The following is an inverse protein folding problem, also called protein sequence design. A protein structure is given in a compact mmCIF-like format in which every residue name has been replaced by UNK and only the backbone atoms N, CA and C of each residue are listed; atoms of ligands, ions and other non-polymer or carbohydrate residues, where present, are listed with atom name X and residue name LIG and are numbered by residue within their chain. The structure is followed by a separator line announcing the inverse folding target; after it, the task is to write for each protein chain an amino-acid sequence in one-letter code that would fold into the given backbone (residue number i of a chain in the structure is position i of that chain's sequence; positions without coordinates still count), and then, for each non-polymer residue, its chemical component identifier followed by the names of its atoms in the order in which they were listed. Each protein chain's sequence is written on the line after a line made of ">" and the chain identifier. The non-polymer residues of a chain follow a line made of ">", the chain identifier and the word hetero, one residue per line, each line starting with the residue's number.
data_IF_384981737020
#
_entry.id   IF_384981737020
#
_cell.length_a   1.000
_cell.length_b   1.000
_cell.length_c   1.000
_cell.angle_alpha   90.00
_cell.angle_beta   90.00
_cell.angle_gamma   90.00
#
_symmetry.space_group_name_H-M   'P 1'
#
loop_
_entity.id
_entity.type
_entity.pdbx_description
1 polymer ?
#
# COMPACT_ATOMS: atom_id res chain seq x y z
N UNK A 1 7.17 2.08 -16.52
CA UNK A 1 8.46 2.28 -15.65
C UNK A 1 8.51 1.02 -14.97
N UNK A 2 8.97 0.11 -14.22
CA UNK A 2 9.50 -1.11 -13.51
C UNK A 2 9.32 -0.50 -12.50
N UNK A 3 8.66 -1.10 -11.58
CA UNK A 3 8.27 -0.89 -9.97
C UNK A 3 9.22 -1.83 -9.60
N UNK A 4 9.87 -1.50 -8.51
CA UNK A 4 10.02 -3.17 -7.47
C UNK A 4 9.66 -2.37 -6.08
N UNK A 5 9.22 -3.70 -5.20
CA UNK A 5 8.42 -3.55 -3.99
C UNK A 5 9.64 -3.29 -3.01
N UNK A 6 9.48 -2.31 -1.88
CA UNK A 6 10.16 -1.66 -1.04
C UNK A 6 10.43 -2.84 0.06
N UNK A 7 11.12 -3.60 -0.25
CA UNK A 7 11.53 -4.56 0.89
C UNK A 7 13.15 -4.79 1.23
N UNK A 8 13.84 -3.51 0.79
CA UNK A 8 14.90 -3.09 1.22
C UNK A 8 15.31 -2.28 2.23
N UNK A 9 15.84 -2.21 2.83
CA UNK A 9 16.71 -0.83 3.55
C UNK A 9 16.77 0.29 2.54
N UNK A 10 17.02 1.35 3.07
CA UNK A 10 16.28 2.22 2.23
C UNK A 10 17.80 2.91 1.14
N UNK A 11 19.15 3.13 1.81
CA UNK A 11 20.49 2.68 1.47
C UNK A 11 20.29 2.08 -0.20
N UNK A 12 19.93 0.74 0.13
CA UNK A 12 19.97 -0.36 -0.99
C UNK A 12 19.19 -0.25 -1.94
N UNK A 13 17.75 0.32 -1.25
CA UNK A 13 16.70 1.37 -2.63
C UNK A 13 17.39 2.40 -3.37
N UNK A 14 18.00 3.28 -2.36
CA UNK A 14 18.52 4.61 -3.11
C UNK A 14 19.47 3.80 -4.17
N UNK A 15 20.60 2.81 -3.94
CA UNK A 15 21.64 2.71 -4.63
C UNK A 15 20.90 1.86 -6.23
N UNK A 16 19.74 0.99 -5.60
CA UNK A 16 18.88 0.09 -7.24
C UNK A 16 18.06 1.33 -8.14
N UNK A 17 17.85 2.28 -7.82
CA UNK A 17 17.03 3.51 -8.10
C UNK A 17 17.90 4.34 -8.81
N UNK A 18 19.30 4.64 -8.21
CA UNK A 18 20.55 5.38 -9.39
C UNK A 18 20.75 4.98 -10.00
N UNK A 19 20.82 3.59 -10.44
CA UNK A 19 21.08 2.71 -11.55
C UNK A 19 20.42 2.43 -12.43
N UNK A 20 19.30 2.06 -11.87
CA UNK A 20 18.27 1.56 -12.92
C UNK A 20 16.88 2.76 -13.11
N UNK A 21 16.80 3.38 -12.28
CA UNK A 21 15.61 4.15 -12.58
C UNK A 21 14.14 3.57 -12.49
N UNK A 22 14.14 2.47 -11.43
CA UNK A 22 12.90 2.23 -11.22
C UNK A 22 11.87 2.37 -10.49
N UNK A 23 10.82 2.29 -10.64
CA UNK A 23 9.84 2.98 -9.25
C UNK A 23 9.31 2.27 -7.71
N UNK A 24 8.96 2.70 -7.13
CA UNK A 24 8.63 2.18 -6.02
C UNK A 24 6.98 1.47 -5.71
N UNK A 25 7.09 0.42 -5.54
CA UNK A 25 5.82 -0.12 -5.21
C UNK A 25 6.05 -0.29 -3.30
N UNK A 26 5.09 0.17 -2.59
CA UNK A 26 5.51 0.65 -0.85
C UNK A 26 4.47 -0.04 -0.55
N UNK A 27 4.97 -0.69 0.74
CA UNK A 27 3.97 -1.40 1.47
C UNK A 27 3.51 -0.72 2.64
N UNK A 28 4.51 0.31 3.02
CA UNK A 28 4.28 1.07 4.44
C UNK A 28 2.94 1.18 4.54
N UNK A 29 1.65 1.48 3.60
CA UNK A 29 0.23 1.81 4.11
C UNK A 29 -0.17 0.38 3.89
N UNK A 30 -0.29 -0.89 4.10
CA UNK A 30 -0.44 -2.05 4.23
C UNK A 30 -0.47 -2.57 5.49
N UNK A 31 -0.04 -2.10 6.15
CA UNK A 31 0.57 -1.92 7.67
C UNK A 31 -0.26 -1.20 8.64
N UNK A 32 -1.34 -2.03 9.67
CA UNK A 32 -2.46 -1.32 10.17
C UNK A 32 -1.77 -0.03 11.24
N UNK A 33 -0.86 -0.68 11.66
CA UNK A 33 -0.28 0.39 12.46
C UNK A 33 -0.06 1.82 12.38
N UNK A 34 1.20 1.68 10.96
CA UNK A 34 1.04 2.80 10.07
C UNK A 34 -0.34 3.55 9.96
N UNK A 35 -1.23 3.13 9.30
CA UNK A 35 -2.78 3.23 8.87
C UNK A 35 -3.45 4.01 10.53
N UNK A 36 -2.60 3.81 11.58
CA UNK A 36 -3.46 4.16 12.56
C UNK A 36 -2.96 5.26 13.26
N UNK A 37 -1.75 5.47 12.44
CA UNK A 37 -0.75 7.10 12.75
C UNK A 37 -0.27 7.66 11.26
N UNK A 38 -1.52 7.73 10.25
CA UNK A 38 -1.38 7.79 8.83
C UNK A 38 -0.53 9.09 8.49
N UNK A 39 -0.69 10.56 9.87
CA UNK A 39 -0.28 11.72 9.25
C UNK A 39 0.94 11.65 9.18
N UNK A 40 1.32 10.90 10.61
CA UNK A 40 3.14 10.82 11.34
C UNK A 40 3.92 9.99 9.76
N UNK A 41 2.84 9.01 9.37
CA UNK A 41 3.58 7.62 8.12
C UNK A 41 4.01 8.38 6.95
N UNK A 42 2.97 9.17 6.68
CA UNK A 42 2.64 10.13 5.37
C UNK A 42 3.69 10.83 5.43
N UNK A 43 4.22 11.44 6.47
CA UNK A 43 5.29 12.96 6.96
C UNK A 43 6.53 11.93 6.92
N UNK A 44 7.08 11.61 7.46
CA UNK A 44 8.09 10.12 7.67
C UNK A 44 8.49 9.49 6.09
N UNK A 45 7.70 8.70 5.82
CA UNK A 45 7.45 8.25 4.57
C UNK A 45 7.79 9.24 3.06
N UNK A 46 7.50 10.07 3.10
CA UNK A 46 7.56 11.51 2.20
C UNK A 46 9.31 11.32 2.36
N UNK A 47 9.64 11.64 3.15
CA UNK A 47 10.85 12.06 3.68
C UNK A 47 12.15 10.87 3.08
N UNK A 48 11.40 9.82 3.63
CA UNK A 48 12.45 8.57 2.83
C UNK A 48 12.52 8.28 1.40
N UNK A 49 11.19 8.44 0.59
CA UNK A 49 10.89 8.53 -0.31
C UNK A 49 12.28 9.86 -1.72
N UNK A 50 12.18 10.71 -0.62
CA UNK A 50 13.54 11.78 -1.32
C UNK A 50 14.61 11.41 -1.16
N UNK A 51 15.05 10.48 0.21
CA UNK A 51 16.31 10.14 0.23
C UNK A 51 16.15 8.66 -0.72
N UNK A 52 15.52 7.89 -0.76
CA UNK A 52 15.90 7.03 -1.93
C UNK A 52 15.89 7.94 -3.83
N UNK A 53 15.78 8.71 -3.48
CA UNK A 53 15.72 9.40 -5.07
C UNK A 53 13.88 8.75 -6.01
N UNK A 54 13.09 8.46 -5.31
CA UNK A 54 11.59 7.78 -5.99
C UNK A 54 11.38 9.29 -6.86
N UNK A 55 11.07 8.25 -8.13
CA UNK A 55 11.10 8.23 -9.33
C UNK A 55 9.64 8.12 -9.90
N UNK A 56 9.27 7.08 -9.08
CA UNK A 56 7.61 6.90 -9.32
C UNK A 56 7.17 5.96 -8.26
N UNK A 57 5.57 6.13 -7.76
CA UNK A 57 5.36 4.84 -6.91
C UNK A 57 3.90 4.73 -6.96
N UNK A 58 3.91 3.30 -6.52
CA UNK A 58 2.35 2.81 -6.10
C UNK A 58 2.83 1.99 -4.85
N UNK A 59 1.33 2.13 -4.46
CA UNK A 59 1.29 1.79 -2.96
C UNK A 59 0.55 0.00 -3.17
N UNK A 60 0.58 -0.66 -2.22
CA UNK A 60 -0.15 -1.57 -1.99
C UNK A 60 -0.96 -1.75 -0.83
N UNK A 61 -2.23 -1.94 -1.05
CA UNK A 61 -3.33 -1.51 -0.22
C UNK A 61 -3.13 -2.45 1.18
N UNK A 62 -3.76 -2.81 2.05
CA UNK A 62 -3.58 -3.52 3.15
C UNK A 62 -4.48 -4.60 2.85
N UNK A 63 -4.21 -5.71 3.29
CA UNK A 63 -4.85 -6.93 3.13
C UNK A 63 -5.10 -8.39 4.18
N UNK A 64 -3.66 -8.03 5.22
CA UNK A 64 -4.05 -8.98 6.45
C UNK A 64 -5.00 -8.59 7.34
N UNK A 65 -5.59 -9.26 7.58
CA UNK A 65 -6.61 -10.05 8.69
C UNK A 65 -8.13 -9.18 8.12
N UNK A 66 -8.22 -8.50 6.94
CA UNK A 66 -9.25 -7.84 6.29
C UNK A 66 -9.64 -8.26 5.04
N UNK A 67 -11.13 -8.06 4.46
CA UNK A 67 -11.64 -8.41 3.56
C UNK A 67 -13.03 -7.88 2.70
N UNK A 68 -12.71 -7.43 1.80
CA UNK A 68 -13.73 -6.52 1.14
C UNK A 68 -14.78 -7.31 0.70
N UNK A 69 -14.88 -8.74 0.21
CA UNK A 69 -15.61 -9.57 -0.05
C UNK A 69 -16.05 -10.51 1.15
N UNK A 70 -15.52 -10.01 2.82
CA UNK A 70 -16.58 -10.95 3.77
C UNK A 70 -17.79 -11.19 3.94
N UNK A 71 -18.39 -12.15 4.42
CA UNK A 71 -19.56 -11.99 4.53
C UNK A 71 -20.19 -11.60 5.91
N UNK A 72 -19.42 -10.88 6.43
CA UNK A 72 -19.72 -10.62 7.85
C UNK A 72 -19.52 -8.80 7.35
N UNK A 73 -20.80 -7.79 7.70
CA UNK A 73 -20.65 -6.59 7.46
C UNK A 73 -19.49 -6.01 8.13
N UNK A 74 -19.66 -6.07 9.09
CA UNK A 74 -18.85 -4.98 10.26
C UNK A 74 -17.00 -5.46 9.90
N UNK A 75 -16.65 -6.38 8.98
CA UNK A 75 -15.29 -6.80 8.57
C UNK A 75 -15.01 -5.37 7.21
N UNK A 76 -16.27 -6.00 6.34
CA UNK A 76 -16.46 -4.80 5.52
C UNK A 76 -16.02 -3.48 5.52
N UNK A 77 -16.38 -2.95 6.58
CA UNK A 77 -16.62 -1.83 7.16
C UNK A 77 -15.41 -1.36 8.04
N UNK A 78 -14.27 -2.25 8.30
CA UNK A 78 -13.14 -2.11 8.55
C UNK A 78 -12.46 -2.30 7.22
N UNK A 79 -12.43 -3.21 7.05
CA UNK A 79 -11.73 -3.31 5.61
C UNK A 79 -11.73 -1.90 4.34
N UNK A 80 -12.87 -1.21 4.82
CA UNK A 80 -13.25 0.28 3.78
C UNK A 80 -12.48 1.15 4.10
N UNK A 81 -12.66 1.38 5.64
CA UNK A 81 -12.29 1.97 6.12
C UNK A 81 -10.74 2.12 5.81
N UNK A 82 -9.92 1.38 6.20
CA UNK A 82 -8.64 0.87 6.08
C UNK A 82 -7.91 1.14 4.48
N UNK A 83 -8.83 0.92 3.76
CA UNK A 83 -8.79 1.14 2.25
C UNK A 83 -9.11 2.71 2.06
N UNK A 84 -9.56 3.30 2.19
CA UNK A 84 -9.80 4.65 2.67
C UNK A 84 -8.47 5.81 3.07
N UNK A 85 -7.73 5.00 4.05
CA UNK A 85 -6.68 5.49 4.38
C UNK A 85 -5.54 5.23 3.88
N UNK A 86 -5.32 3.94 3.18
CA UNK A 86 -4.43 4.13 2.48
C UNK A 86 -4.52 5.22 1.09
N UNK A 87 -5.84 4.81 0.17
CA UNK A 87 -5.87 6.43 -0.57
C UNK A 87 -5.67 7.20 -0.53
N UNK A 88 -6.27 7.96 1.04
CA UNK A 88 -5.49 9.08 1.46
C UNK A 88 -3.71 9.11 1.01
N UNK A 89 -3.18 8.49 2.02
CA UNK A 89 -1.82 7.85 2.38
C UNK A 89 -0.96 8.30 0.80
N UNK A 90 -2.10 7.33 -0.43
CA UNK A 90 -1.60 7.75 -1.95
C UNK A 90 -1.74 9.19 -2.64
N UNK A 91 -2.47 9.51 -2.54
CA UNK A 91 -3.00 11.36 -2.58
C UNK A 91 -2.00 11.78 -1.77
N UNK A 92 -2.00 12.23 -0.92
CA UNK A 92 -0.76 12.79 -0.29
C UNK A 92 0.84 12.59 -0.92
N UNK A 93 1.02 11.27 -1.49
CA UNK A 93 2.42 11.11 -1.69
C UNK A 93 2.38 11.17 -2.97
N UNK A 94 1.53 11.12 -3.85
CA UNK A 94 1.56 11.52 -5.39
C UNK A 94 1.55 10.06 -5.72
N UNK A 95 1.25 8.76 -5.34
CA UNK A 95 1.32 7.29 -5.78
C UNK A 95 0.03 7.30 -7.27
N UNK A 96 0.70 6.83 -7.73
CA UNK A 96 -0.01 6.37 -9.17
C UNK A 96 -1.00 5.44 -9.47
N UNK A 97 -0.60 4.31 -8.55
CA UNK A 97 -1.53 3.57 -8.50
C UNK A 97 -1.84 2.59 -7.03
N UNK A 98 -2.99 2.30 -6.47
CA UNK A 98 -2.84 1.18 -5.04
C UNK A 98 -3.38 0.18 -5.74
N UNK A 99 -3.27 -0.81 -5.02
CA UNK A 99 -3.41 -2.34 -5.73
C UNK A 99 -3.98 -2.81 -4.46
N UNK A 100 -5.06 -3.63 -4.46
CA UNK A 100 -5.87 -3.92 -3.19
C UNK A 100 -6.40 -5.23 -3.77
N UNK A 101 -6.33 -5.95 -2.59
CA UNK A 101 -6.68 -7.34 -3.02
C UNK A 101 -8.07 -7.52 -2.77
N UNK A 102 -8.58 -8.32 -3.73
CA UNK A 102 -9.95 -8.42 -3.09
C UNK A 102 -10.93 -9.44 -2.38
N UNK A 103 -9.62 -10.55 -1.89
CA UNK A 103 -9.72 -11.68 -0.93
C UNK A 103 -10.90 -12.30 -1.44
N UNK A 104 -11.47 -12.59 -2.87
CA UNK A 104 -12.92 -12.92 -3.08
C UNK A 104 -12.10 -14.85 -3.64
N UNK A 105 -12.85 -15.27 -3.01
CA UNK A 105 -12.53 -16.78 -2.84
C UNK A 105 -13.63 -17.45 -3.73
N UNK A 106 -13.55 -17.53 -5.66
CA UNK A 106 -14.34 -17.66 -6.40
C UNK A 106 -15.49 -19.01 -5.81
N UNK A 107 -14.61 -19.85 -5.44
CA UNK A 107 -15.39 -21.53 -5.15
C UNK A 107 -16.24 -20.85 -3.46
N UNK A 108 -15.70 -20.02 -2.72
CA UNK A 108 -16.56 -19.51 -1.53
C UNK A 108 -17.88 -18.71 -1.91
N UNK A 109 -17.64 -17.61 -2.32
CA UNK A 109 -18.30 -16.59 -2.82
C UNK A 109 -19.34 -16.92 -3.50
N UNK A 110 -18.87 -17.82 -5.27
CA UNK A 110 -19.88 -18.25 -5.92
C UNK A 110 -20.92 -19.07 -5.17
N UNK A 111 -20.82 -19.81 -4.82
CA UNK A 111 -21.81 -20.78 -4.00
C UNK A 111 -22.30 -20.36 -2.82
N UNK A 112 -22.01 -18.92 -2.53
CA UNK A 112 -22.60 -18.23 -1.18
C UNK A 112 -23.97 -17.17 -1.70
N UNK A 113 -23.70 -16.55 -3.16
CA UNK A 113 -24.39 -15.79 -4.13
C UNK A 113 -25.26 -16.22 -4.70
#
# INVERSE_FOLDING_TARGET
>A
MIYISHLLPDDEMKEIISQTGVGIESIEFSIADNLDHLKESVCSYRERLKFMGCRGLTLHGPFMNIDPAAFDSEVRKITMMRFHQTYTAGVELGAKKIVYHTCMNPFVHYLQG
#
